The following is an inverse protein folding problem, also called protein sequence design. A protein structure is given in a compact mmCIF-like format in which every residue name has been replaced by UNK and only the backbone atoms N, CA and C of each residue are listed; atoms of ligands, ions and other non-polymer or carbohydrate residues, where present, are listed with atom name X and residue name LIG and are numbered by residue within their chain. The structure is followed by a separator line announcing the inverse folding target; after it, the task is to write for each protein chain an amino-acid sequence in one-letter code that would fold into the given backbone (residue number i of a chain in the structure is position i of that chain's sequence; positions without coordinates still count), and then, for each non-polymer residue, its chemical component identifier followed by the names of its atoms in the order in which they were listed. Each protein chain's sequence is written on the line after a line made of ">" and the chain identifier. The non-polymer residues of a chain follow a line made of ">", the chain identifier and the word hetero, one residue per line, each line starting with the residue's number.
data_IF_234844658330
#
_entry.id   IF_234844658330
#
_cell.length_a   1.000
_cell.length_b   1.000
_cell.length_c   1.000
_cell.angle_alpha   90.00
_cell.angle_beta   90.00
_cell.angle_gamma   90.00
#
_symmetry.space_group_name_H-M   'P 1'
#
loop_
_entity.id
_entity.type
_entity.pdbx_description
1 polymer ?
#
# COMPACT_ATOMS: atom_id res chain seq x y z
N UNK A 1 -33.52 -3.32 -10.97
CA UNK A 1 -32.96 -4.20 -10.48
C UNK A 1 -33.64 -5.60 -10.89
N UNK A 2 -33.49 -6.58 -11.50
CA UNK A 2 -33.65 -7.87 -12.36
C UNK A 2 -33.08 -8.99 -11.72
N UNK A 3 -33.70 -9.92 -10.93
CA UNK A 3 -33.24 -11.53 -9.99
C UNK A 3 -33.21 -11.93 -11.28
N UNK A 4 -31.75 -12.47 -11.30
CA UNK A 4 -31.26 -13.62 -12.38
C UNK A 4 -30.80 -14.79 -12.02
N UNK A 5 -30.75 -15.77 -12.53
CA UNK A 5 -30.05 -17.26 -12.40
C UNK A 5 -28.87 -17.61 -13.34
N UNK A 6 -27.87 -18.07 -13.50
CA UNK A 6 -26.61 -18.28 -13.98
C UNK A 6 -27.18 -19.98 -14.31
N UNK A 7 -25.86 -20.42 -15.26
CA UNK A 7 -26.19 -21.51 -15.59
C UNK A 7 -26.47 -22.81 -15.11
N UNK A 8 -25.61 -22.29 -13.09
CA UNK A 8 -25.39 -23.40 -11.98
C UNK A 8 -26.72 -23.08 -11.27
N UNK A 9 -27.65 -22.21 -11.69
CA UNK A 9 -28.74 -22.03 -10.84
C UNK A 9 -28.37 -21.27 -9.85
N UNK A 10 -27.09 -19.96 -9.31
CA UNK A 10 -27.09 -19.33 -8.91
C UNK A 10 -27.55 -18.22 -8.92
N UNK A 11 -27.99 -17.57 -8.10
CA UNK A 11 -28.94 -16.43 -7.72
C UNK A 11 -27.79 -14.95 -7.95
N UNK A 12 -28.00 -14.31 -8.68
CA UNK A 12 -27.81 -12.49 -8.97
C UNK A 12 -28.65 -11.47 -9.31
N UNK A 13 -27.94 -9.97 -9.06
CA UNK A 13 -29.37 -9.38 -9.38
C UNK A 13 -28.04 -8.27 -10.60
N UNK A 14 -29.36 -7.75 -11.52
CA UNK A 14 -28.89 -7.04 -12.87
C UNK A 14 -29.32 -5.75 -12.12
N UNK A 15 -28.69 -4.20 -12.32
CA UNK A 15 -29.18 -3.07 -12.00
C UNK A 15 -29.33 -2.38 -13.71
N UNK A 16 -30.37 -2.58 -14.22
CA UNK A 16 -30.85 -2.01 -15.53
C UNK A 16 -30.31 -0.57 -15.87
N UNK A 17 -30.34 0.16 -15.06
CA UNK A 17 -29.69 1.63 -14.81
C UNK A 17 -28.73 2.08 -14.96
N UNK A 18 -27.87 1.52 -14.17
CA UNK A 18 -26.55 1.73 -14.34
C UNK A 18 -25.63 0.08 -14.71
N UNK A 19 -26.33 -0.73 -15.53
CA UNK A 19 -25.67 -1.80 -16.50
C UNK A 19 -24.76 -2.48 -15.04
N UNK A 20 -24.95 -2.67 -13.89
CA UNK A 20 -24.41 -3.45 -13.04
C UNK A 20 -24.66 -4.52 -12.27
N UNK A 21 -23.68 -5.61 -12.36
CA UNK A 21 -24.37 -6.76 -11.55
C UNK A 21 -23.97 -6.87 -10.28
N UNK A 22 -24.74 -7.28 -9.58
CA UNK A 22 -24.23 -8.25 -8.20
C UNK A 22 -24.40 -9.48 -7.60
N UNK A 23 -23.84 -10.17 -6.84
CA UNK A 23 -24.40 -11.31 -6.31
C UNK A 23 -25.25 -11.18 -4.79
N UNK A 24 -24.83 -10.20 -4.27
CA UNK A 24 -25.50 -9.35 -2.97
C UNK A 24 -27.16 -9.04 -3.51
N UNK A 25 -28.25 -9.41 -2.48
CA UNK A 25 -29.46 -9.11 -2.62
C UNK A 25 -29.65 -7.54 -2.33
N UNK A 26 -29.65 -6.72 -3.39
CA UNK A 26 -30.09 -5.15 -3.43
C UNK A 26 -30.78 -4.62 -2.38
N UNK A 27 -30.47 -4.68 -0.93
CA UNK A 27 -31.52 -3.87 0.38
C UNK A 27 -30.49 -2.61 -0.11
N UNK A 28 -31.49 -1.99 1.47
CA UNK A 28 -31.22 -0.38 1.30
C UNK A 28 -29.64 0.09 1.93
N UNK A 29 -29.26 -1.05 2.59
CA UNK A 29 -28.06 -0.81 3.53
C UNK A 29 -27.04 -0.56 2.19
N UNK A 30 -26.87 -1.83 1.24
CA UNK A 30 -26.12 -1.94 -0.17
C UNK A 30 -26.51 -1.08 -1.01
N UNK A 31 -27.13 -0.11 -1.09
CA UNK A 31 -27.53 0.83 -2.02
C UNK A 31 -27.04 2.18 -1.51
N UNK A 32 -27.16 2.04 -0.05
CA UNK A 32 -26.36 3.63 0.79
C UNK A 32 -24.98 3.57 0.40
N UNK A 33 -24.75 1.59 0.48
CA UNK A 33 -23.34 2.10 0.70
C UNK A 33 -22.44 2.08 -0.70
N UNK A 34 -23.16 1.67 -1.81
CA UNK A 34 -22.92 1.70 -2.87
C UNK A 34 -23.23 3.38 -3.42
N UNK A 35 -23.88 3.95 -2.98
CA UNK A 35 -24.58 5.66 -3.13
C UNK A 35 -22.79 6.31 -2.72
N UNK A 36 -22.18 6.40 -1.37
CA UNK A 36 -21.35 6.69 -0.45
C UNK A 36 -20.32 6.28 -1.30
N UNK A 37 -19.80 5.03 -1.76
CA UNK A 37 -18.53 4.51 -2.76
C UNK A 37 -18.67 5.32 -3.87
N UNK A 38 -19.76 5.97 -4.98
CA UNK A 38 -20.07 6.34 -5.73
C UNK A 38 -19.33 8.04 -5.36
N UNK A 39 -20.25 8.79 -4.53
CA UNK A 39 -20.02 10.24 -4.08
C UNK A 39 -18.29 10.04 -3.84
N UNK A 40 -17.78 9.43 -2.95
CA UNK A 40 -16.48 8.91 -2.76
C UNK A 40 -15.20 9.16 -3.89
N UNK A 41 -15.84 8.23 -5.05
CA UNK A 41 -14.80 8.25 -6.03
C UNK A 41 -15.07 9.25 -6.79
N UNK A 42 -15.88 9.81 -6.90
CA UNK A 42 -16.45 11.19 -7.72
C UNK A 42 -15.48 12.29 -7.35
N UNK A 43 -15.63 12.45 -5.83
CA UNK A 43 -14.70 13.69 -4.78
C UNK A 43 -13.14 13.23 -5.45
N UNK A 44 -12.89 11.96 -5.35
CA UNK A 44 -11.50 11.76 -5.55
C UNK A 44 -11.06 11.77 -6.66
N UNK A 45 -11.94 11.23 -7.79
CA UNK A 45 -11.45 11.52 -9.48
C UNK A 45 -10.81 12.97 -9.47
N UNK A 46 -11.73 13.86 -8.78
CA UNK A 46 -11.14 15.45 -9.46
C UNK A 46 -10.39 15.88 -8.80
N UNK A 47 -9.10 15.42 -7.68
CA UNK A 47 -8.34 15.56 -7.11
C UNK A 47 -7.33 14.62 -6.93
N UNK A 48 -7.67 13.21 -8.15
CA UNK A 48 -6.37 12.01 -8.56
C UNK A 48 -5.54 12.57 -8.89
N UNK A 49 -5.43 13.38 -9.84
CA UNK A 49 -4.48 13.54 -10.49
C UNK A 49 -3.60 14.50 -9.49
N UNK A 50 -3.45 15.32 -8.90
CA UNK A 50 -2.59 16.14 -8.47
C UNK A 50 -2.15 15.36 -6.90
N UNK A 51 -2.74 14.28 -6.53
CA UNK A 51 -2.97 13.75 -5.27
C UNK A 51 -1.69 12.73 -5.64
N UNK A 52 -1.78 12.14 -7.24
CA UNK A 52 -0.73 11.30 -7.63
C UNK A 52 0.61 11.64 -7.64
N UNK A 53 0.64 13.02 -8.62
CA UNK A 53 1.36 14.08 -8.69
C UNK A 53 2.38 14.06 -7.18
N UNK A 54 1.68 14.49 -6.23
CA UNK A 54 2.24 15.11 -5.26
C UNK A 54 3.10 13.66 -4.47
N UNK A 55 2.17 12.55 -4.55
CA UNK A 55 2.95 11.04 -4.05
C UNK A 55 4.42 11.02 -4.56
N UNK A 56 4.19 11.10 -5.88
CA UNK A 56 5.36 10.64 -6.74
C UNK A 56 6.36 12.28 -6.74
N UNK A 57 6.25 13.10 -6.78
CA UNK A 57 6.94 14.28 -6.29
C UNK A 57 7.39 14.45 -4.59
N UNK A 58 7.20 14.05 -3.99
CA UNK A 58 7.46 13.37 -2.72
C UNK A 58 8.03 12.30 -2.69
N UNK A 59 8.07 11.25 -3.53
CA UNK A 59 8.66 10.07 -3.49
C UNK A 59 10.14 10.27 -3.68
N UNK A 60 11.08 10.19 -2.57
CA UNK A 60 12.53 10.38 -2.85
C UNK A 60 13.46 9.54 -3.63
N UNK A 61 12.59 8.46 -3.97
CA UNK A 61 13.27 7.10 -4.88
C UNK A 61 12.93 7.84 -6.31
N UNK A 62 11.66 8.59 -6.66
CA UNK A 62 11.27 8.48 -8.21
C UNK A 62 12.15 9.66 -8.92
N UNK A 63 13.59 10.03 -8.51
CA UNK A 63 14.62 10.31 -9.64
C UNK A 63 15.08 9.76 -10.25
N UNK A 64 14.51 8.99 -11.50
CA UNK A 64 14.75 7.96 -12.48
C UNK A 64 13.76 8.61 -13.62
N UNK A 65 12.51 9.33 -13.15
CA UNK A 65 11.23 8.93 -14.21
C UNK A 65 10.86 10.18 -14.48
N UNK A 66 11.65 11.66 -14.13
CA UNK A 66 11.69 12.95 -14.58
C UNK A 66 11.40 13.20 -16.24
N UNK A 67 10.29 13.36 -16.71
CA UNK A 67 10.04 14.10 -17.78
C UNK A 67 10.46 15.67 -18.08
N UNK A 68 11.13 15.58 -18.94
CA UNK A 68 11.32 16.78 -19.33
C UNK A 68 10.62 18.07 -19.61
N UNK A 69 9.75 18.63 -18.53
CA UNK A 69 8.98 19.47 -18.66
C UNK A 69 9.52 21.33 -18.52
N UNK A 70 8.77 21.97 -19.48
CA UNK A 70 9.40 23.65 -20.04
C UNK A 70 9.60 24.74 -18.85
N UNK A 71 10.65 25.07 -19.53
CA UNK A 71 11.37 26.19 -18.15
C UNK A 71 10.68 27.12 -17.93
N UNK A 72 9.80 27.69 -17.44
CA UNK A 72 8.53 28.55 -17.42
C UNK A 72 7.51 28.83 -16.89
N UNK A 73 7.36 27.91 -15.59
CA UNK A 73 6.81 28.66 -14.64
C UNK A 73 6.97 27.86 -13.13
N UNK A 74 8.16 28.51 -12.28
CA UNK A 74 8.60 28.45 -11.31
C UNK A 74 8.71 29.87 -10.44
N UNK A 75 7.13 29.95 -9.83
CA UNK A 75 7.37 31.13 -9.16
C UNK A 75 6.79 31.01 -7.76
N UNK A 76 7.47 30.58 -6.31
CA UNK A 76 7.06 30.76 -5.05
C UNK A 76 5.71 30.00 -4.75
N UNK A 77 6.34 28.77 -3.72
CA UNK A 77 6.00 28.53 -2.74
C UNK A 77 6.97 28.01 -1.62
N UNK A 78 7.21 28.57 -0.72
CA UNK A 78 7.78 28.34 0.42
C UNK A 78 7.68 26.96 1.33
N UNK A 79 8.44 26.59 1.95
CA UNK A 79 7.91 25.97 3.46
C UNK A 79 7.13 24.58 3.12
N UNK A 80 7.47 23.40 2.70
CA UNK A 80 7.36 22.17 3.29
C UNK A 80 8.18 20.95 3.15
N UNK A 81 8.71 20.89 4.38
CA UNK A 81 9.32 19.65 4.31
C UNK A 81 9.65 18.19 2.99
N UNK A 82 10.50 18.90 2.25
CA UNK A 82 11.35 17.48 1.30
C UNK A 82 12.64 16.93 2.72
N UNK A 83 11.85 16.10 3.51
CA UNK A 83 12.88 15.20 4.26
C UNK A 83 14.29 14.09 3.49
N UNK A 84 15.05 15.11 3.66
CA UNK A 84 16.22 14.50 2.88
C UNK A 84 17.07 13.69 3.82
N UNK A 85 17.15 12.39 3.12
CA UNK A 85 18.22 11.29 4.26
C UNK A 85 19.25 11.38 4.84
N UNK A 86 20.18 12.95 4.52
CA UNK A 86 20.90 13.47 5.68
C UNK A 86 20.50 14.37 6.93
N UNK A 87 19.13 14.26 6.51
CA UNK A 87 18.48 15.77 7.68
C UNK A 87 18.46 16.93 6.95
N UNK A 88 17.76 17.88 7.75
CA UNK A 88 17.58 19.35 6.69
C UNK A 88 19.02 19.85 6.51
N UNK A 89 19.01 20.30 5.36
CA UNK A 89 20.17 21.13 4.57
C UNK A 89 21.02 22.09 5.68
N UNK A 90 22.06 22.16 5.98
CA UNK A 90 22.52 23.30 6.99
C UNK A 90 21.65 24.71 5.90
N UNK A 91 21.70 25.69 7.11
CA UNK A 91 20.91 27.05 6.93
C UNK A 91 21.92 27.48 5.82
N UNK A 92 20.65 28.39 4.80
CA UNK A 92 21.45 29.16 3.79
C UNK A 92 21.85 27.95 2.29
N UNK A 93 21.93 26.24 3.14
CA UNK A 93 21.92 26.11 1.38
C UNK A 93 20.76 24.95 0.68
N UNK A 94 20.94 25.05 -0.50
CA UNK A 94 19.90 24.89 -1.57
C UNK A 94 20.44 23.46 -2.30
N UNK A 95 19.65 22.66 -2.38
CA UNK A 95 20.23 21.27 -3.38
C UNK A 95 18.87 21.71 -4.85
N UNK A 96 19.99 22.09 -5.80
CA UNK A 96 19.61 21.87 -7.47
C UNK A 96 19.69 20.81 -8.32
N UNK A 97 19.33 20.79 -9.24
CA UNK A 97 19.33 19.87 -9.97
C UNK A 97 19.91 20.34 -11.21
N UNK A 98 20.94 19.61 -11.96
CA UNK A 98 21.38 20.30 -13.13
C UNK A 98 20.39 19.89 -14.82
N UNK A 99 20.77 19.92 -15.81
CA UNK A 99 20.30 19.78 -17.07
C UNK A 99 20.32 17.75 -17.15
N UNK A 100 21.17 17.56 -16.41
CA UNK A 100 21.23 16.05 -16.79
C UNK A 100 20.84 15.23 -15.52
N UNK A 101 19.89 15.49 -14.72
CA UNK A 101 19.39 14.80 -13.76
C UNK A 101 20.31 14.70 -11.93
N UNK A 102 21.85 15.47 -12.37
CA UNK A 102 22.68 15.72 -11.37
C UNK A 102 22.40 16.63 -10.72
N UNK A 103 22.11 16.23 -8.98
CA UNK A 103 21.81 16.99 -7.86
C UNK A 103 23.37 17.79 -7.60
N UNK A 104 23.30 19.09 -7.40
CA UNK A 104 24.71 20.15 -7.28
C UNK A 104 23.91 20.91 -5.96
N UNK A 105 24.54 21.62 -5.28
CA UNK A 105 24.22 22.48 -3.68
C UNK A 105 24.74 23.72 -3.64
N UNK A 106 23.82 24.98 -3.83
CA UNK A 106 24.04 26.23 -3.62
C UNK A 106 24.29 26.82 -2.40
N UNK A 107 25.38 27.23 -2.10
CA UNK A 107 25.16 27.99 -0.89
C UNK A 107 24.37 29.70 -0.87
N UNK A 108 23.73 30.00 -0.64
CA UNK A 108 23.24 31.66 -0.54
C UNK A 108 24.19 32.76 -0.10
N UNK A 109 24.72 32.05 1.25
CA UNK A 109 25.68 33.39 1.68
C UNK A 109 26.94 33.47 1.06
N UNK A 110 27.34 32.28 0.37
CA UNK A 110 29.07 32.35 -0.28
C UNK A 110 28.79 32.21 -1.60
N UNK A 111 27.52 32.46 -2.34
CA UNK A 111 26.96 32.30 -3.48
C UNK A 111 27.94 31.18 -4.64
N UNK A 112 28.25 30.34 -3.71
CA UNK A 112 29.00 29.33 -4.54
C UNK A 112 27.94 27.98 -4.76
N UNK A 113 28.42 27.25 -5.91
CA UNK A 113 27.95 25.97 -6.45
C UNK A 113 28.79 25.06 -6.20
N UNK A 114 28.30 23.96 -5.61
CA UNK A 114 29.50 22.80 -5.79
C UNK A 114 28.40 21.10 -5.55
N UNK A 115 29.57 20.44 -6.24
CA UNK A 115 28.43 18.71 -6.49
C UNK A 115 28.36 18.11 -5.46
N UNK A 116 29.26 18.52 -4.28
CA UNK A 116 28.85 17.34 -3.23
C UNK A 116 28.41 17.87 -1.82
N UNK A 117 27.40 16.88 -1.38
CA UNK A 117 26.44 17.78 0.00
C UNK A 117 27.23 18.46 0.87
N UNK A 118 26.32 19.60 1.09
CA UNK A 118 27.12 20.34 2.71
C UNK A 118 27.66 19.41 3.58
N UNK A 119 26.50 18.84 3.67
CA UNK A 119 26.61 17.75 5.19
C UNK A 119 27.33 16.20 4.87
N UNK A 120 28.01 15.79 3.81
CA UNK A 120 28.54 15.13 4.11
C UNK A 120 30.37 15.81 3.84
N UNK A 121 30.46 17.03 3.97
CA UNK A 121 31.78 17.99 3.86
C UNK A 121 32.23 18.58 5.34
N UNK A 122 31.48 17.39 6.59
CA UNK A 122 31.57 17.69 7.62
C UNK A 122 32.67 16.18 8.43
N UNK A 123 32.30 15.03 7.67
CA UNK A 123 33.49 14.03 7.70
C UNK A 123 33.49 13.51 6.55
N UNK A 124 35.02 13.18 6.32
CA UNK A 124 35.58 12.03 5.34
C UNK A 124 34.61 11.32 5.56
N UNK A 125 34.45 10.53 4.38
CA UNK A 125 34.53 9.07 4.48
C UNK A 125 35.74 8.30 5.35
N UNK A 126 36.16 7.30 5.63
CA UNK A 126 36.63 6.46 5.91
C UNK A 126 37.79 6.08 5.09
N UNK A 127 38.99 5.93 5.60
CA UNK A 127 40.25 5.41 4.48
C UNK A 127 39.34 4.19 3.81
N UNK A 128 39.65 3.98 2.77
CA UNK A 128 39.31 2.74 1.78
C UNK A 128 37.95 2.97 1.62
N UNK A 129 36.94 3.81 1.93
CA UNK A 129 35.54 3.96 1.78
C UNK A 129 35.44 4.27 0.31
N UNK A 130 34.39 4.30 -0.50
CA UNK A 130 33.80 4.86 -1.63
C UNK A 130 32.26 4.70 -1.45
N UNK A 131 31.49 5.96 -2.32
CA UNK A 131 30.38 5.99 -1.96
C UNK A 131 29.85 5.85 -3.79
N UNK A 132 29.04 5.10 -4.06
CA UNK A 132 27.89 4.67 -5.21
C UNK A 132 27.12 4.71 -5.44
N UNK A 133 26.55 4.80 -6.43
CA UNK A 133 25.07 4.97 -6.45
C UNK A 133 24.36 3.87 -7.60
N UNK A 134 23.32 3.42 -7.74
CA UNK A 134 22.80 2.49 -7.91
C UNK A 134 21.82 2.98 -9.28
N UNK A 135 21.23 2.76 -10.15
CA UNK A 135 20.99 2.72 -11.50
C UNK A 135 19.54 3.38 -11.65
N UNK A 136 19.17 3.45 -10.51
CA UNK A 136 17.78 4.55 -9.85
C UNK A 136 18.15 5.02 -8.90
N UNK A 137 19.48 5.57 -8.14
CA UNK A 137 20.24 6.96 -7.78
C UNK A 137 20.22 6.27 -6.42
N UNK A 138 20.23 5.95 -5.46
CA UNK A 138 20.39 5.22 -4.78
C UNK A 138 21.86 5.01 -4.28
N UNK A 139 22.13 6.09 -3.00
CA UNK A 139 23.69 5.39 -2.51
C UNK A 139 24.02 4.41 -1.96
N UNK A 140 24.98 3.73 -2.26
CA UNK A 140 25.84 2.52 -1.42
C UNK A 140 27.03 2.72 -1.41
N UNK A 141 27.54 2.07 -0.55
CA UNK A 141 28.81 2.43 0.11
C UNK A 141 29.88 1.07 -0.14
N UNK A 142 30.97 1.08 -0.27
CA UNK A 142 32.07 0.14 -1.25
C UNK A 142 33.29 0.27 0.12
N UNK A 143 33.50 -0.80 0.65
CA UNK A 143 34.62 -0.41 1.39
C UNK A 143 35.62 -1.54 0.63
N UNK A 144 37.11 -0.38 0.75
CA UNK A 144 37.68 -1.56 -0.38
C UNK A 144 39.08 -1.87 0.31
N UNK A 145 38.96 -1.60 1.77
CA UNK A 145 39.10 -2.40 2.69
C UNK A 145 38.92 -4.00 2.32
N UNK A 146 37.77 -4.08 2.83
CA UNK A 146 36.91 -5.55 2.87
C UNK A 146 36.53 -6.19 1.54
N UNK A 147 36.52 -5.42 0.61
CA UNK A 147 35.84 -5.71 -0.36
C UNK A 147 34.31 -6.30 -0.44
N UNK A 148 33.59 -5.30 0.53
CA UNK A 148 32.52 -5.72 0.49
C UNK A 148 31.54 -4.32 0.24
N UNK A 149 30.24 -4.51 -0.19
CA UNK A 149 29.97 -3.11 -0.36
C UNK A 149 28.44 -3.40 0.71
N UNK A 150 27.76 -2.10 1.09
CA UNK A 150 26.74 -1.71 2.13
C UNK A 150 25.71 -0.77 1.71
N UNK A 151 24.95 -0.46 2.28
CA UNK A 151 24.12 0.58 2.22
C UNK A 151 24.24 1.22 3.22
N UNK A 152 24.71 0.32 4.29
CA UNK A 152 24.89 1.35 5.99
C UNK A 152 26.07 2.59 5.13
N UNK A 153 25.51 3.64 6.13
CA UNK A 153 26.91 4.88 5.76
C UNK A 153 27.86 4.35 6.89
N UNK A 154 28.75 4.66 6.83
CA UNK A 154 30.06 4.14 7.63
C UNK A 154 30.58 5.14 8.60
N UNK A 155 29.87 6.39 8.07
CA UNK A 155 29.94 7.43 9.04
C UNK A 155 29.05 7.75 10.37
N UNK A 156 27.52 7.01 10.12
CA UNK A 156 26.67 6.80 11.13
C UNK A 156 27.19 5.66 12.25
N UNK A 157 27.41 5.97 13.45
CA UNK A 157 27.69 5.36 14.37
C UNK A 157 26.74 5.29 15.65
N UNK A 158 26.29 4.13 15.70
CA UNK A 158 25.49 3.58 17.22
C UNK A 158 26.13 4.75 18.46
N UNK A 159 25.12 4.72 19.80
CA UNK A 159 25.57 5.16 20.62
C UNK A 159 26.90 4.44 21.41
N UNK A 160 27.26 3.22 20.73
CA UNK A 160 28.25 2.60 21.38
C UNK A 160 29.33 2.66 20.57
N UNK A 161 29.27 4.02 18.98
CA UNK A 161 30.52 3.92 18.22
C UNK A 161 30.85 3.26 17.08
N UNK A 162 29.79 2.47 16.89
CA UNK A 162 30.14 1.42 15.99
C UNK A 162 29.15 1.73 15.07
N UNK A 163 29.56 1.24 13.41
CA UNK A 163 28.49 1.27 12.27
C UNK A 163 27.33 1.23 12.78
N UNK A 164 26.38 1.84 12.64
CA UNK A 164 25.04 1.37 12.73
C UNK A 164 24.44 0.48 12.31
N UNK A 165 24.18 -0.62 12.12
CA UNK A 165 23.88 -1.32 11.66
C UNK A 165 22.02 -1.74 10.91
N UNK A 166 21.41 -0.76 11.49
CA UNK A 166 20.33 -1.00 11.10
C UNK A 166 20.22 0.02 9.86
N UNK A 167 19.52 -0.54 8.86
CA UNK A 167 19.11 0.29 7.98
C UNK A 167 17.98 1.07 7.61
N UNK A 168 17.86 2.25 7.59
CA UNK A 168 16.85 3.53 7.58
C UNK A 168 15.84 2.63 6.15
N UNK A 169 14.32 3.47 6.71
CA UNK A 169 13.15 2.75 5.72
C UNK A 169 13.78 2.96 4.13
N UNK A 170 14.29 3.99 4.28
CA UNK A 170 15.07 4.72 2.73
C UNK A 170 15.95 3.56 2.32
N UNK A 171 16.82 2.77 3.21
CA UNK A 171 17.77 2.24 2.29
C UNK A 171 17.21 0.61 2.02
N UNK A 172 16.44 0.44 3.15
CA UNK A 172 15.34 -0.93 2.75
C UNK A 172 14.63 -1.07 2.06
N UNK A 173 14.07 0.33 1.24
CA UNK A 173 13.16 0.48 -0.16
C UNK A 173 14.36 1.10 -1.16
N UNK A 174 15.27 1.03 -0.95
CA UNK A 174 16.14 1.37 -2.16
C UNK A 174 16.60 -0.24 -2.20
N UNK A 175 17.40 -0.99 -1.34
CA UNK A 175 17.50 -2.19 -1.80
C UNK A 175 16.45 -3.41 -1.96
N UNK A 176 15.21 -2.88 -1.96
CA UNK A 176 13.93 -3.99 -2.19
C UNK A 176 13.94 -3.35 -3.76
N UNK A 177 14.06 -1.93 -4.03
CA UNK A 177 13.93 -2.02 -5.77
C UNK A 177 14.84 -2.36 -6.53
N UNK A 178 16.36 -2.24 -6.45
CA UNK A 178 17.42 -3.02 -6.83
C UNK A 178 16.99 -4.46 -6.82
N UNK A 179 16.18 -5.22 -5.90
CA UNK A 179 15.89 -6.83 -5.91
C UNK A 179 15.09 -6.97 -7.32
N UNK A 180 14.20 -5.96 -7.21
CA UNK A 180 13.04 -5.90 -8.24
C UNK A 180 13.62 -6.03 -9.73
N UNK A 181 14.91 -5.02 -9.94
CA UNK A 181 15.33 -4.34 -11.24
C UNK A 181 16.30 -5.56 -11.40
N UNK A 182 16.83 -5.45 -10.16
CA UNK A 182 17.89 -6.90 -11.07
C UNK A 182 17.13 -8.50 -11.59
N UNK A 183 15.74 -8.55 -11.27
CA UNK A 183 15.01 -9.52 -11.16
C UNK A 183 14.30 -9.55 -12.53
N UNK A 184 14.56 -7.94 -12.80
CA UNK A 184 13.33 -7.95 -14.34
C UNK A 184 13.58 -8.48 -15.84
N UNK A 185 12.48 -9.11 -16.33
CA UNK A 185 12.64 -10.09 -17.16
C UNK A 185 12.48 -8.73 -18.41
N UNK A 186 13.90 -8.93 -19.35
CA UNK A 186 14.01 -8.67 -20.73
C UNK A 186 12.65 -7.96 -21.67
N UNK A 187 11.42 -8.86 -21.26
CA UNK A 187 10.40 -8.61 -22.12
C UNK A 187 8.98 -7.70 -21.79
N UNK A 188 8.60 -7.10 -22.68
CA UNK A 188 7.07 -6.13 -22.45
C UNK A 188 5.93 -6.91 -22.67
N UNK A 189 5.08 -6.30 -21.68
CA UNK A 189 3.75 -7.05 -21.26
C UNK A 189 2.79 -5.39 -21.75
N UNK A 190 1.56 -5.58 -22.81
CA UNK A 190 0.90 -4.69 -22.78
C UNK A 190 -0.58 -5.20 -21.89
N UNK A 191 -0.91 -4.36 -21.61
CA UNK A 191 -2.27 -5.05 -20.58
C UNK A 191 -3.34 -3.83 -21.36
N UNK A 192 -3.96 -4.09 -21.79
CA UNK A 192 -5.23 -3.27 -23.07
C UNK A 192 -6.37 -3.02 -22.38
N UNK A 193 -6.42 -2.21 -21.61
CA UNK A 193 -8.07 -1.83 -20.43
C UNK A 193 -8.96 -0.80 -21.30
N UNK A 194 -10.40 -0.74 -20.94
CA UNK A 194 -11.62 -0.23 -21.13
C UNK A 194 -11.52 0.78 -19.45
N UNK A 195 -11.50 2.18 -19.47
CA UNK A 195 -12.09 2.67 -18.90
C UNK A 195 -13.39 2.51 -17.97
N UNK A 196 -14.13 1.88 -18.75
CA UNK A 196 -15.52 1.45 -18.04
C UNK A 196 -15.58 0.19 -17.68
N UNK A 197 -14.98 -0.36 -17.59
CA UNK A 197 -14.94 -1.96 -17.33
C UNK A 197 -13.41 -2.54 -16.58
N UNK A 198 -12.82 -1.77 -15.98
CA UNK A 198 -11.36 -1.47 -15.70
C UNK A 198 -10.94 -2.48 -15.37
N UNK A 199 -11.49 -2.91 -13.60
CA UNK A 199 -11.70 -4.38 -12.89
C UNK A 199 -11.48 -5.48 -13.88
N UNK A 200 -12.77 -5.66 -13.94
CA UNK A 200 -12.51 -7.08 -15.19
C UNK A 200 -11.79 -7.39 -16.18
N UNK A 201 -11.45 -6.00 -16.72
CA UNK A 201 -10.63 -6.13 -18.14
C UNK A 201 -9.12 -6.80 -17.55
N UNK A 202 -8.59 -5.80 -16.68
CA UNK A 202 -7.91 -5.99 -15.53
C UNK A 202 -7.52 -7.15 -14.83
N UNK A 203 -8.39 -7.90 -14.69
CA UNK A 203 -8.24 -9.46 -13.79
C UNK A 203 -8.42 -10.30 -14.80
N UNK A 204 -8.83 -9.91 -15.46
CA UNK A 204 -9.44 -11.25 -17.10
C UNK A 204 -7.67 -11.20 -17.88
N UNK A 205 -6.72 -10.06 -17.96
CA UNK A 205 -5.50 -10.29 -18.57
C UNK A 205 -4.06 -10.61 -17.57
N UNK A 206 -4.09 -9.90 -16.36
CA UNK A 206 -3.32 -10.12 -15.22
C UNK A 206 -3.60 -12.28 -14.83
N UNK A 207 -4.36 -12.27 -14.87
CA UNK A 207 -4.79 -13.55 -14.42
C UNK A 207 -4.53 -14.96 -15.32
N UNK A 208 -4.46 -14.44 -16.81
CA UNK A 208 -3.97 -15.19 -17.52
C UNK A 208 -2.50 -15.05 -17.97
N UNK A 209 -2.06 -14.29 -17.20
CA UNK A 209 -0.44 -13.93 -17.53
C UNK A 209 0.10 -15.07 -16.27
N UNK A 210 1.05 -15.60 -16.51
CA UNK A 210 1.89 -16.51 -15.60
C UNK A 210 2.66 -15.71 -14.76
N UNK A 211 2.93 -16.43 -13.73
CA UNK A 211 3.76 -15.44 -12.61
C UNK A 211 4.95 -14.47 -12.68
N UNK A 212 6.38 -15.33 -13.50
CA UNK A 212 7.07 -14.96 -14.52
C UNK A 212 7.23 -13.88 -15.15
N UNK A 213 5.50 -13.80 -16.08
CA UNK A 213 5.95 -12.90 -16.94
C UNK A 213 5.03 -11.58 -16.27
N UNK A 214 4.67 -11.54 -14.81
CA UNK A 214 4.56 -10.35 -14.48
C UNK A 214 5.49 -9.42 -13.77
N UNK A 215 6.60 -9.87 -14.22
CA UNK A 215 8.27 -9.43 -14.02
C UNK A 215 8.53 -8.72 -14.84
N UNK A 216 8.12 -8.95 -15.81
CA UNK A 216 8.10 -7.62 -17.16
C UNK A 216 7.87 -6.66 -17.26
N UNK A 217 8.75 -5.81 -17.91
CA UNK A 217 8.13 -4.16 -18.05
C UNK A 217 6.44 -4.37 -18.69
N UNK A 218 5.60 -3.85 -17.86
CA UNK A 218 4.45 -3.39 -18.08
C UNK A 218 4.05 -1.75 -18.66
N UNK A 219 2.97 -1.94 -19.59
CA UNK A 219 2.69 -1.27 -20.26
C UNK A 219 0.87 -1.16 -20.45
N UNK A 220 0.90 0.16 -19.89
CA UNK A 220 -0.99 -0.28 -19.94
C UNK A 220 -1.05 0.76 -21.19
N UNK A 221 -2.84 0.15 -21.52
CA UNK A 221 -3.19 0.79 -22.99
C UNK A 221 -4.20 1.33 -22.41
N UNK A 222 -4.95 2.52 -22.83
CA UNK A 222 -6.63 2.80 -22.73
C UNK A 222 -7.10 1.82 -24.00
N UNK A 223 -8.20 1.88 -24.11
CA UNK A 223 -9.01 1.41 -25.25
C UNK A 223 -9.17 2.89 -26.31
N UNK A 224 -9.08 3.15 -27.29
CA UNK A 224 -9.73 4.09 -27.87
C UNK A 224 -9.19 5.33 -28.05
N UNK A 225 -7.59 5.11 -26.82
CA UNK A 225 -6.92 6.47 -26.23
C UNK A 225 -5.82 5.95 -27.48
N UNK A 226 -5.08 7.42 -27.88
CA UNK A 226 -3.67 7.27 -28.47
C UNK A 226 -3.03 7.91 -27.22
N UNK A 227 -1.98 6.68 -26.88
CA UNK A 227 -0.99 7.55 -25.45
C UNK A 227 0.12 5.96 -25.39
N UNK A 228 1.18 6.78 -25.77
CA UNK A 228 2.29 6.21 -25.31
C UNK A 228 2.50 5.80 -23.80
N UNK A 229 2.95 4.45 -23.62
CA UNK A 229 2.57 4.78 -21.35
C UNK A 229 4.28 4.52 -21.40
N UNK A 230 4.64 5.93 -20.80
CA UNK A 230 5.93 6.27 -20.74
C UNK A 230 5.72 6.43 -19.01
N UNK A 231 4.80 5.99 -18.59
CA UNK A 231 5.02 5.84 -17.40
C UNK A 231 3.64 6.48 -16.51
N UNK A 232 2.73 7.36 -17.26
CA UNK A 232 2.04 7.99 -16.81
C UNK A 232 0.66 7.43 -17.02
N UNK A 233 -0.01 6.48 -17.87
CA UNK A 233 -0.88 5.40 -18.20
C UNK A 233 -0.57 4.46 -16.75
N UNK A 234 0.41 4.14 -16.66
CA UNK A 234 0.31 2.82 -15.76
C UNK A 234 0.25 3.68 -14.56
N UNK A 235 0.44 4.74 -14.00
CA UNK A 235 0.26 5.17 -12.38
C UNK A 235 -1.12 5.46 -12.26
N UNK A 236 -1.71 6.22 -13.32
CA UNK A 236 -3.12 6.26 -13.52
C UNK A 236 -3.78 5.04 -13.67
N UNK A 237 -3.45 3.84 -13.91
CA UNK A 237 -4.23 2.61 -13.96
C UNK A 237 -4.14 1.87 -12.48
N UNK A 238 -2.76 1.97 -11.79
CA UNK A 238 -2.86 1.21 -10.49
C UNK A 238 -3.40 2.32 -9.48
N UNK A 239 -3.78 3.61 -9.53
CA UNK A 239 -4.62 4.27 -8.64
C UNK A 239 -6.07 4.24 -9.15
N UNK A 240 -6.50 4.20 -10.20
CA UNK A 240 -7.80 3.63 -10.67
C UNK A 240 -8.56 2.72 -10.21
N UNK A 241 -7.62 1.16 -10.53
CA UNK A 241 -7.72 -0.08 -10.32
C UNK A 241 -8.01 -0.08 -8.75
N UNK A 242 -6.84 0.44 -7.58
CA UNK A 242 -6.89 0.30 -6.47
C UNK A 242 -8.40 0.82 -5.87
N UNK A 243 -8.87 1.63 -6.62
CA UNK A 243 -10.37 2.55 -5.90
C UNK A 243 -11.82 1.47 -6.34
N UNK A 244 -11.59 0.73 -7.70
CA UNK A 244 -12.37 -0.13 -8.12
C UNK A 244 -11.94 -1.54 -7.45
N UNK A 245 -11.29 -1.74 -6.99
CA UNK A 245 -11.15 -3.34 -5.91
C UNK A 245 -12.36 -3.05 -4.74
N UNK A 246 -12.51 -1.68 -4.57
CA UNK A 246 -13.56 -1.40 -3.11
C UNK A 246 -14.78 -1.27 -3.23
N UNK A 247 -15.22 -1.65 -4.62
CA UNK A 247 -16.53 -1.69 -5.63
C UNK A 247 -17.59 -2.76 -4.66
N UNK A 248 -18.38 -2.32 -3.69
CA UNK A 248 -19.10 -3.08 -2.91
C UNK A 248 -19.94 -4.26 -3.52
N UNK A 249 -20.49 -3.78 -5.03
CA UNK A 249 -20.83 -4.51 -5.88
C UNK A 249 -20.16 -6.50 -5.95
N UNK A 250 -18.72 -6.00 -6.07
CA UNK A 250 -17.86 -7.53 -5.97
C UNK A 250 -17.74 -7.87 -4.91
N UNK A 251 -18.24 -7.51 -3.54
CA UNK A 251 -18.22 -7.80 -2.52
C UNK A 251 -17.05 -8.50 -1.75
N UNK A 252 -16.03 -7.70 -2.59
CA UNK A 252 -14.46 -8.70 -1.63
C UNK A 252 -14.20 -7.79 -0.28
N UNK A 253 -14.52 -6.21 -0.25
CA UNK A 253 -13.72 -5.94 0.86
C UNK A 253 -15.09 -5.39 1.75
N UNK A 254 -14.87 -4.74 2.75
CA UNK A 254 -16.06 -3.54 3.71
C UNK A 254 -15.16 -2.99 4.29
N UNK A 255 -15.51 -2.11 4.98
CA UNK A 255 -14.88 -1.14 6.54
C UNK A 255 -15.39 -1.52 7.54
N UNK A 256 -14.49 -1.61 8.29
CA UNK A 256 -14.72 -1.58 9.77
C UNK A 256 -15.49 -0.49 10.65
N UNK A 257 -16.19 -0.38 11.50
CA UNK A 257 -16.20 0.66 12.42
C UNK A 257 -16.99 1.49 12.01
N UNK A 258 -17.75 1.32 10.44
CA UNK A 258 -18.43 3.11 10.65
C UNK A 258 -17.06 4.13 9.85
N UNK A 259 -16.39 3.53 9.74
CA UNK A 259 -15.07 4.47 9.49
C UNK A 259 -14.70 4.38 8.07
N UNK A 260 -14.74 5.21 7.16
CA UNK A 260 -14.12 4.67 5.72
C UNK A 260 -12.20 4.34 5.73
N UNK A 261 -11.62 4.77 6.50
CA UNK A 261 -10.72 4.66 6.57
C UNK A 261 -9.65 2.63 7.28
N UNK A 262 -11.00 2.05 7.83
CA UNK A 262 -10.73 0.31 8.25
C UNK A 262 -10.97 -0.75 7.24
N UNK A 263 -10.17 -0.73 6.03
CA UNK A 263 -10.42 -1.08 5.04
C UNK A 263 -10.28 -2.95 5.17
N UNK A 264 -10.97 -4.13 5.05
CA UNK A 264 -11.01 -4.89 5.68
C UNK A 264 -11.82 -5.86 4.34
N UNK A 265 -11.29 -7.51 4.80
CA UNK A 265 -11.64 -8.45 3.60
C UNK A 265 -13.27 -8.44 4.49
N UNK A 266 -13.80 -8.95 3.07
CA UNK A 266 -15.43 -9.00 3.87
C UNK A 266 -15.47 -10.65 4.13
N UNK A 267 -16.11 -10.69 5.39
CA UNK A 267 -16.53 -12.17 5.70
C UNK A 267 -17.06 -12.85 5.18
N UNK A 268 -18.14 -12.21 4.19
CA UNK A 268 -19.09 -12.53 3.01
C UNK A 268 -19.04 -12.42 2.13
N UNK A 269 -17.32 -12.54 1.18
CA UNK A 269 -17.19 -12.40 0.55
C UNK A 269 -17.39 -13.45 -0.59
N UNK A 270 -17.55 -14.59 0.15
CA UNK A 270 -18.13 -15.94 -0.21
C UNK A 270 -19.42 -16.12 -1.45
N UNK A 271 -20.12 -15.13 -0.73
CA UNK A 271 -21.41 -14.49 -1.73
C UNK A 271 -21.01 -14.88 -3.23
N UNK A 272 -19.85 -13.80 -3.66
CA UNK A 272 -19.27 -14.17 -4.76
C UNK A 272 -18.22 -15.40 -5.34
N UNK A 273 -18.93 -16.24 -6.04
CA UNK A 273 -17.97 -17.60 -6.23
C UNK A 273 -16.97 -17.05 -6.96
N UNK A 274 -16.47 -16.45 -7.20
CA UNK A 274 -15.13 -15.91 -8.13
C UNK A 274 -14.62 -15.08 -6.88
N UNK A 275 -14.56 -15.13 -5.61
CA UNK A 275 -13.77 -13.83 -4.63
C UNK A 275 -12.77 -14.42 -4.43
N UNK A 276 -11.96 -15.80 -4.63
CA UNK A 276 -10.81 -16.04 -3.96
C UNK A 276 -9.90 -16.15 -5.53
N UNK A 277 -10.70 -15.97 -6.85
CA UNK A 277 -9.71 -16.16 -7.77
C UNK A 277 -9.57 -14.18 -7.77
N UNK A 278 -10.58 -13.44 -7.32
CA UNK A 278 -10.19 -12.14 -7.22
C UNK A 278 -9.27 -11.81 -6.08
N UNK A 279 -9.40 -12.22 -4.89
CA UNK A 279 -8.18 -12.20 -3.62
C UNK A 279 -6.98 -12.50 -4.07
N UNK A 280 -6.67 -13.61 -5.17
CA UNK A 280 -5.80 -13.98 -6.37
C UNK A 280 -5.13 -12.88 -7.11
N UNK A 281 -5.72 -12.16 -7.69
CA UNK A 281 -5.72 -11.16 -8.85
C UNK A 281 -5.07 -10.05 -7.78
N UNK A 282 -5.70 -9.74 -6.34
CA UNK A 282 -5.55 -8.56 -5.49
C UNK A 282 -4.32 -8.75 -5.21
N UNK A 283 -3.93 -9.80 -4.89
CA UNK A 283 -2.44 -10.43 -4.68
C UNK A 283 -1.66 -9.70 -5.38
N UNK A 284 -1.46 -10.48 -7.18
CA UNK A 284 -0.68 -10.06 -8.27
C UNK A 284 -0.41 -8.93 -7.90
N UNK A 285 -1.74 -7.86 -8.16
CA UNK A 285 -2.03 -6.59 -7.97
C UNK A 285 -1.07 -5.38 -7.47
N UNK A 286 -1.22 -6.28 -5.60
CA UNK A 286 0.01 -5.19 -4.71
C UNK A 286 1.36 -5.84 -5.25
N UNK A 287 1.75 -7.16 -5.24
CA UNK A 287 3.11 -7.38 -5.82
C UNK A 287 3.26 -6.94 -7.18
N UNK A 288 2.71 -6.43 -8.26
CA UNK A 288 3.02 -5.42 -9.51
C UNK A 288 3.27 -3.74 -8.95
N UNK A 289 2.66 -3.13 -8.09
CA UNK A 289 2.85 -2.02 -7.43
C UNK A 289 3.71 -2.07 -6.53
N UNK A 290 4.30 -3.14 -6.40
CA UNK A 290 5.73 -2.74 -5.77
C UNK A 290 6.67 -3.17 -6.17
N UNK A 291 6.64 -4.33 -7.13
CA UNK A 291 7.44 -4.17 -7.70
C UNK A 291 8.08 -3.67 -9.19
N UNK A 292 6.93 -2.67 -9.79
CA UNK A 292 7.33 -1.76 -10.22
C UNK A 292 7.54 0.00 -9.86
N UNK A 293 7.23 -0.12 -8.93
CA UNK A 293 7.86 1.11 -7.73
C UNK A 293 6.49 2.05 -8.14
N UNK A 294 5.13 1.46 -8.15
CA UNK A 294 3.61 2.19 -8.06
C UNK A 294 2.97 2.45 -7.31
N UNK A 295 2.36 3.13 -6.77
CA UNK A 295 1.71 3.82 -5.98
C UNK A 295 0.33 3.59 -6.07
N UNK A 296 -0.43 2.99 -4.85
CA UNK A 296 -1.60 2.86 -5.00
C UNK A 296 -2.45 3.80 -3.91
N UNK A 297 -3.80 4.44 -4.13
CA UNK A 297 -4.75 5.35 -3.11
C UNK A 297 -5.02 4.81 -1.99
N UNK A 298 -5.66 3.56 -2.43
CA UNK A 298 -6.06 2.89 -0.76
C UNK A 298 -4.98 1.88 -0.09
N UNK A 299 -4.95 2.24 0.71
CA UNK A 299 -3.95 1.17 1.79
C UNK A 299 -4.86 0.31 2.68
N UNK A 300 -4.31 -1.05 3.04
CA UNK A 300 -4.87 -1.31 3.79
C UNK A 300 -4.81 -1.25 5.10
N UNK A 301 -5.35 -1.74 6.02
CA UNK A 301 -4.84 -1.78 7.75
C UNK A 301 -3.32 -1.99 7.89
N UNK A 302 -3.01 -1.80 9.13
CA UNK A 302 -1.60 -1.68 9.71
C UNK A 302 -1.87 -3.50 9.72
N UNK A 303 -2.76 -4.21 10.25
CA UNK A 303 -2.48 -5.56 10.77
C UNK A 303 -3.02 -6.52 9.57
N UNK A 304 -3.23 -5.97 8.38
CA UNK A 304 -3.32 -6.49 6.97
C UNK A 304 -1.85 -6.55 6.81
N UNK A 305 -1.31 -5.87 6.79
CA UNK A 305 0.43 -5.66 6.48
C UNK A 305 1.08 -6.73 7.36
N UNK A 306 0.72 -6.76 8.53
CA UNK A 306 1.65 -7.10 9.48
C UNK A 306 1.29 -9.12 9.18
N UNK A 307 0.28 -9.15 8.90
CA UNK A 307 0.04 -10.50 7.94
C UNK A 307 0.71 -11.22 6.92
N UNK A 308 0.86 -9.80 6.18
CA UNK A 308 1.90 -10.19 5.19
C UNK A 308 3.04 -10.24 5.48
N UNK A 309 3.68 -10.11 6.15
CA UNK A 309 5.05 -9.80 6.58
C UNK A 309 5.31 -11.31 7.90
N UNK A 310 3.75 -11.96 8.09
CA UNK A 310 4.21 -13.28 8.76
C UNK A 310 4.52 -12.61 9.98
N UNK A 311 3.81 -11.36 10.81
CA UNK A 311 4.06 -11.23 11.95
C UNK A 311 2.74 -11.02 12.97
N UNK A 312 3.00 -10.98 14.21
CA UNK A 312 2.10 -11.59 14.84
C UNK A 312 1.21 -10.26 15.15
N UNK A 313 -0.08 -10.58 15.26
CA UNK A 313 -1.18 -9.37 15.39
C UNK A 313 -0.99 -9.07 17.28
N UNK A 314 -1.62 -7.91 17.75
CA UNK A 314 -1.55 -7.81 18.95
C UNK A 314 -2.53 -7.14 19.63
N UNK A 315 -3.36 -7.07 20.76
CA UNK A 315 -4.06 -6.22 21.48
C UNK A 315 -4.49 -4.68 20.51
N UNK A 316 -2.78 -3.77 21.20
CA UNK A 316 -2.76 -3.01 19.83
C UNK A 316 -3.51 -2.56 18.59
N UNK A 317 -3.20 -3.78 17.90
CA UNK A 317 -3.14 -4.02 16.44
C UNK A 317 -5.17 -3.96 16.10
N UNK A 318 -5.70 -4.40 17.61
CA UNK A 318 -7.21 -4.61 16.97
C UNK A 318 -8.08 -3.13 17.10
N UNK A 319 -7.08 -2.16 18.19
CA UNK A 319 -7.71 -0.59 18.21
C UNK A 319 -7.78 0.15 17.05
N UNK A 320 -7.07 -0.67 15.95
CA UNK A 320 -6.99 0.60 14.96
C UNK A 320 -8.30 0.03 13.63
N UNK A 321 -8.84 -1.05 14.09
CA UNK A 321 -9.59 -1.11 13.37
C UNK A 321 -10.93 -1.44 13.84
N UNK A 322 -11.31 -1.63 15.04
CA UNK A 322 -12.68 -1.85 16.20
C UNK A 322 -12.22 -1.62 17.34
N UNK A 323 -12.80 -0.14 17.85
CA UNK A 323 -12.05 0.12 18.56
C UNK A 323 -13.30 -0.07 20.06
N UNK A 324 -14.40 -0.42 19.45
CA UNK A 324 -15.53 -0.91 20.21
C UNK A 324 -15.05 -2.18 20.90
N UNK A 325 -14.69 -3.12 19.91
CA UNK A 325 -14.11 -4.46 20.11
C UNK A 325 -12.81 -4.50 21.36
N UNK A 326 -11.74 -3.73 21.01
CA UNK A 326 -10.22 -3.71 21.59
C UNK A 326 -11.26 -2.81 23.15
N UNK A 327 -11.77 -2.23 23.13
CA UNK A 327 -12.47 -1.68 24.61
C UNK A 327 -13.04 -2.90 25.12
N UNK A 328 -13.71 -3.66 25.02
CA UNK A 328 -14.53 -5.04 25.24
C UNK A 328 -13.66 -5.54 25.73
N UNK A 329 -12.28 -6.18 25.03
CA UNK A 329 -11.16 -7.12 25.23
C UNK A 329 -10.73 -6.22 26.47
N UNK A 330 -9.82 -5.07 26.43
CA UNK A 330 -9.75 -4.14 27.47
C UNK A 330 -9.71 -4.49 28.90
N UNK A 331 -11.49 -3.98 28.83
CA UNK A 331 -12.11 -4.35 30.53
C UNK A 331 -11.94 -5.42 30.36
N UNK A 332 -12.10 -6.57 29.74
CA UNK A 332 -12.08 -8.11 30.47
C UNK A 332 -10.05 -8.38 30.90
N UNK A 333 -9.47 -7.55 30.40
CA UNK A 333 -8.21 -7.37 30.40
C UNK A 333 -7.39 -7.04 31.90
N UNK A 334 -8.24 -5.81 32.33
CA UNK A 334 -8.15 -5.11 33.61
C UNK A 334 -9.24 -5.22 34.98
N UNK A 335 -10.35 -5.67 34.60
CA UNK A 335 -10.99 -6.32 35.36
C UNK A 335 -11.33 -7.88 36.06
N UNK A 336 -11.57 -8.01 37.13
CA UNK A 336 -11.77 -9.38 37.60
C UNK A 336 -13.56 -10.00 36.88
N UNK A 337 -13.00 -10.66 36.33
CA UNK A 337 -14.30 -11.40 35.58
C UNK A 337 -15.16 -12.50 36.51
N UNK A 338 -14.43 -13.15 37.25
CA UNK A 338 -15.47 -13.88 38.28
C UNK A 338 -16.19 -12.81 39.00
N UNK A 339 -16.16 -11.73 39.41
CA UNK A 339 -17.25 -10.27 40.36
C UNK A 339 -18.05 -9.69 39.24
N UNK A 340 -17.55 -9.84 37.92
CA UNK A 340 -18.84 -9.02 37.04
C UNK A 340 -19.60 -9.83 36.42
N UNK A 341 -19.50 -11.19 37.00
CA UNK A 341 -21.13 -12.26 36.70
C UNK A 341 -21.16 -11.93 35.01
N UNK A 342 -20.14 -12.14 34.25
CA UNK A 342 -20.38 -12.14 32.97
C UNK A 342 -20.51 -13.36 31.75
N UNK A 343 -21.68 -13.92 31.58
CA UNK A 343 -21.32 -15.16 30.70
C UNK A 343 -20.99 -15.32 29.47
N UNK A 344 -19.61 -15.19 29.40
CA UNK A 344 -18.83 -15.06 28.42
C UNK A 344 -18.44 -16.90 28.32
N UNK A 345 -18.13 -17.16 27.04
CA UNK A 345 -17.09 -18.53 26.75
C UNK A 345 -16.18 -18.48 25.87
N UNK A 346 -15.83 -19.23 25.32
CA UNK A 346 -14.59 -19.50 24.14
C UNK A 346 -15.19 -19.92 23.09
N UNK A 347 -16.01 -18.81 22.87
CA UNK A 347 -16.65 -19.08 21.66
C UNK A 347 -17.16 -17.41 20.90
N UNK A 348 -17.12 -17.36 19.73
CA UNK A 348 -17.78 -15.90 18.99
C UNK A 348 -18.99 -16.27 18.34
N UNK A 349 -19.64 -15.08 18.38
CA UNK A 349 -20.36 -15.46 17.67
C UNK A 349 -20.37 -14.31 16.30
N UNK A 350 -20.98 -14.46 15.05
CA UNK A 350 -20.37 -13.48 13.55
C UNK A 350 -21.65 -13.68 13.17
N UNK A 351 -21.92 -12.59 12.22
CA UNK A 351 -23.10 -12.43 11.42
C UNK A 351 -22.46 -12.74 9.84
N UNK A 352 -22.92 -13.50 9.22
CA UNK A 352 -22.31 -13.79 7.71
C UNK A 352 -24.16 -13.62 6.81
N UNK A 353 -24.05 -12.49 5.87
CA UNK A 353 -25.59 -12.74 5.39
C UNK A 353 -27.09 -12.18 5.94
N UNK A 354 -26.44 -12.05 7.69
CA UNK A 354 -27.83 -12.85 8.11
C UNK A 354 -27.89 -14.04 8.93
N UNK A 355 -27.35 -14.81 8.45
CA UNK A 355 -26.91 -15.74 9.71
C UNK A 355 -26.09 -15.83 10.62
N UNK A 356 -26.72 -15.86 11.57
CA UNK A 356 -25.55 -16.17 13.03
C UNK A 356 -24.90 -17.38 13.23
N UNK A 357 -23.80 -17.08 13.61
CA UNK A 357 -22.68 -18.61 13.26
C UNK A 357 -21.85 -18.31 14.45
N UNK A 358 -21.61 -19.25 15.28
CA UNK A 358 -20.56 -19.42 16.37
C UNK A 358 -19.90 -19.51 16.19
N UNK A 359 -18.63 -19.25 16.41
CA UNK A 359 -17.07 -19.95 16.33
C UNK A 359 -16.45 -20.35 17.29
N UNK A 360 -15.95 -21.58 17.64
CA UNK A 360 -15.04 -22.17 19.10
C UNK A 360 -13.90 -21.88 18.76
N UNK A 361 -13.16 -20.52 19.83
CA UNK A 361 -12.16 -20.46 20.32
C UNK A 361 -11.21 -21.14 19.96
N UNK A 362 -11.57 -22.55 20.76
CA UNK A 362 -10.58 -23.89 20.98
C UNK A 362 -11.75 -24.74 20.93
N UNK A 363 -10.77 -26.07 21.02
CA UNK A 363 -11.96 -27.35 20.85
C UNK A 363 -12.70 -27.45 22.27
N UNK A 364 -13.69 -27.22 22.33
CA UNK A 364 -15.02 -27.49 22.84
C UNK A 364 -15.34 -26.00 23.97
N UNK A 365 -15.02 -25.27 23.03
CA UNK A 365 -14.64 -23.75 23.82
C UNK A 365 -16.42 -23.31 24.10
N UNK A 366 -17.38 -23.59 23.63
CA UNK A 366 -18.71 -23.60 23.70
C UNK A 366 -19.05 -23.75 25.33
N UNK A 367 -18.81 -24.75 25.95
CA UNK A 367 -18.55 -25.26 27.26
C UNK A 367 -17.87 -24.54 28.04
N UNK A 368 -16.93 -23.90 27.83
CA UNK A 368 -15.70 -23.36 28.71
C UNK A 368 -15.97 -21.92 29.12
N UNK A 369 -16.41 -21.81 30.13
CA UNK A 369 -16.80 -20.54 30.34
C UNK A 369 -15.41 -19.62 31.03
N UNK A 370 -15.69 -18.01 30.60
CA UNK A 370 -14.44 -17.28 30.72
C UNK A 370 -14.46 -17.10 32.36
N UNK A 371 -13.03 -16.65 32.76
CA UNK A 371 -12.89 -16.60 34.04
C UNK A 371 -11.44 -15.83 34.44
N UNK A 372 -11.66 -15.42 35.61
CA UNK A 372 -10.39 -14.19 35.45
C UNK A 372 -9.38 -15.42 35.48
N UNK A 373 -8.81 -16.46 35.77
CA UNK A 373 -7.86 -17.26 35.52
C UNK A 373 -7.32 -17.53 34.04
N UNK A 374 -8.21 -17.49 33.21
CA UNK A 374 -8.36 -17.93 31.84
C UNK A 374 -8.31 -16.94 30.74
N UNK A 375 -8.89 -15.78 31.62
CA UNK A 375 -8.99 -14.46 30.35
C UNK A 375 -7.45 -14.24 29.62
N UNK A 376 -6.44 -14.63 30.26
CA UNK A 376 -5.43 -13.70 29.16
C UNK A 376 -5.41 -15.29 27.53
N UNK A 377 -5.63 -16.34 28.08
CA UNK A 377 -6.07 -17.64 26.72
C UNK A 377 -7.35 -16.95 25.81
N UNK A 378 -7.90 -16.19 26.58
CA UNK A 378 -9.07 -15.58 25.65
C UNK A 378 -8.84 -15.05 24.87
N UNK A 379 -8.17 -13.73 25.43
CA UNK A 379 -7.61 -12.84 24.21
C UNK A 379 -6.68 -12.72 23.62
N UNK A 380 -5.63 -13.74 23.59
CA UNK A 380 -4.85 -14.18 22.68
C UNK A 380 -5.18 -14.96 21.68
#
# INVERSE_FOLDING_TARGET
>A
WERRTDNVGRVYYIDHNTRTTTWLCPNQTLLNTVQNYQQMTASRNGIMQQRMNERYANAVWNLGESEPLDASSRTNTSTGGVMDPLGPLPANWERRVDISGRSYFVNHVSRISQWEDPRIQGHPLPPGWEIRYTTEGFPFFVDHNTKTSTFNDPRRKDASGNIEQAWSFENKVASFHYLCHSNLVTKNVKVVVSRSNLLVDSFEQIMRLKPHELRCRLFISFTGEEGLDYGGLSREWFFKLSTELLNPMYCLFEYAGGNNYALQINPASSVNPEHLEYFRFVGRFIALALYHSRFIDNGFTLPFYKRMLNKNITLADIETVDVEYYNSLKFIQENNIDECGLDVYFAMDYEVLGELRTHELKPGGRDILLTDANKAEYIE
#
